data_IF_689125419874
#
_entry.id   IF_689125419874
#
_cell.length_a   1.000
_cell.length_b   1.000
_cell.length_c   1.000
_cell.angle_alpha   90.00
_cell.angle_beta   90.00
_cell.angle_gamma   90.00
#
_symmetry.space_group_name_H-M   'P 1'
#
loop_
_entity.id
_entity.type
_entity.pdbx_description
1 polymer ?
#
# COMPACT_ATOMS: atom_id res chain seq x y z
N UNK A 1 -10.01 2.57 -13.06
CA UNK A 1 -10.39 2.29 -11.61
C UNK A 1 -8.75 1.60 -10.95
N UNK A 2 -8.65 2.35 -9.81
CA UNK A 2 -7.44 2.70 -9.40
C UNK A 2 -7.03 1.12 -8.61
N UNK A 3 -6.13 0.36 -8.94
CA UNK A 3 -6.05 -1.32 -8.77
C UNK A 3 -6.16 -1.43 -7.29
N UNK A 4 -5.77 -0.17 -6.37
CA UNK A 4 -6.14 -0.27 -4.78
C UNK A 4 -7.77 -0.24 -4.14
N UNK A 5 -8.05 0.76 -5.27
CA UNK A 5 -9.82 0.51 -4.77
C UNK A 5 -10.28 -0.33 -4.87
N UNK A 6 -9.58 -0.97 -6.33
CA UNK A 6 -10.45 -2.62 -6.31
C UNK A 6 -10.21 -3.73 -5.61
N UNK A 7 -8.81 -3.36 -4.51
CA UNK A 7 -8.79 -4.51 -3.70
C UNK A 7 -9.62 -4.43 -2.48
N UNK A 8 -9.83 -3.10 -2.14
CA UNK A 8 -10.19 -2.50 -1.09
C UNK A 8 -11.35 -2.90 -1.49
N UNK A 9 -12.59 -2.23 -2.37
CA UNK A 9 -14.05 -2.91 -3.18
C UNK A 9 -14.58 -4.30 -2.65
N UNK A 10 -13.11 -5.10 -3.00
CA UNK A 10 -13.70 -6.57 -3.28
C UNK A 10 -13.41 -7.29 -1.85
N UNK A 11 -12.63 -7.12 -1.20
CA UNK A 11 -12.17 -7.18 0.62
C UNK A 11 -13.33 -7.05 1.39
N UNK A 12 -14.19 -5.54 1.06
CA UNK A 12 -15.01 -4.70 1.63
C UNK A 12 -16.67 -5.89 1.30
N UNK A 13 -16.35 -6.14 0.12
CA UNK A 13 -17.16 -6.59 -0.63
C UNK A 13 -17.42 -8.30 0.16
N UNK A 14 -16.19 -8.97 0.64
CA UNK A 14 -16.17 -10.16 1.18
C UNK A 14 -16.90 -9.84 2.18
N UNK A 15 -16.03 -9.35 3.21
CA UNK A 15 -17.01 -9.04 4.51
C UNK A 15 -18.08 -8.53 4.92
N UNK A 16 -18.85 -7.81 3.54
CA UNK A 16 -20.51 -7.76 3.67
C UNK A 16 -20.75 -9.15 3.38
N UNK A 17 -20.64 -10.17 2.83
CA UNK A 17 -21.25 -11.09 2.44
C UNK A 17 -20.92 -12.27 3.64
N UNK A 18 -20.16 -12.22 4.40
CA UNK A 18 -19.72 -12.58 5.63
C UNK A 18 -20.28 -12.18 6.71
N UNK A 19 -21.45 -11.30 6.65
CA UNK A 19 -22.37 -10.72 8.08
C UNK A 19 -23.62 -11.09 7.83
N UNK A 20 -24.43 -11.56 8.69
CA UNK A 20 -25.60 -11.97 8.60
C UNK A 20 -26.44 -10.93 8.74
N UNK A 21 -26.09 -9.60 8.72
CA UNK A 21 -26.58 -8.49 9.07
C UNK A 21 -25.45 -7.54 8.23
N UNK A 22 -26.26 -7.10 6.75
CA UNK A 22 -25.35 -6.08 5.82
C UNK A 22 -24.26 -5.05 6.38
N UNK A 23 -23.68 -4.14 5.95
CA UNK A 23 -22.93 -3.04 6.28
C UNK A 23 -24.26 -2.25 6.11
N UNK A 24 -24.49 -0.51 6.63
CA UNK A 24 -25.20 -0.06 5.57
C UNK A 24 -23.86 0.85 4.73
N UNK A 25 -24.48 1.69 4.20
CA UNK A 25 -23.62 2.53 2.88
C UNK A 25 -22.32 3.72 3.93
N UNK A 26 -22.69 3.90 4.87
CA UNK A 26 -21.83 4.51 5.77
C UNK A 26 -20.62 3.61 6.47
N UNK A 27 -20.90 2.62 7.10
CA UNK A 27 -20.21 1.74 7.02
C UNK A 27 -19.35 0.91 6.48
N UNK A 28 -20.12 0.90 4.85
CA UNK A 28 -19.37 -0.20 4.00
C UNK A 28 -18.19 0.90 3.16
N UNK A 29 -18.71 2.28 3.58
CA UNK A 29 -17.72 3.39 3.10
C UNK A 29 -15.95 3.53 4.42
N UNK A 30 -16.38 2.93 5.26
CA UNK A 30 -15.24 3.67 6.34
C UNK A 30 -14.60 2.00 6.41
N UNK A 31 -15.37 0.82 6.17
CA UNK A 31 -14.76 -0.61 5.76
C UNK A 31 -13.43 -0.26 4.91
N UNK A 32 -14.32 -0.32 3.70
CA UNK A 32 -13.25 0.14 2.36
C UNK A 32 -11.84 1.33 2.40
N UNK A 33 -12.74 2.42 3.39
CA UNK A 33 -11.10 3.32 4.07
C UNK A 33 -10.11 2.76 4.85
N UNK A 34 -10.45 1.14 5.92
CA UNK A 34 -9.99 0.95 6.83
C UNK A 34 -9.14 -0.14 5.89
N UNK A 35 -9.42 -0.46 5.14
CA UNK A 35 -8.48 -1.34 4.49
C UNK A 35 -7.24 -1.10 3.20
N UNK A 36 -8.16 -0.28 2.66
CA UNK A 36 -7.21 0.70 1.38
C UNK A 36 -6.05 1.29 3.03
N UNK A 37 -6.12 1.99 3.65
CA UNK A 37 -4.68 2.23 4.18
C UNK A 37 -4.14 1.06 5.01
N UNK A 38 -4.80 0.22 5.41
CA UNK A 38 -4.28 -1.85 5.87
C UNK A 38 -3.36 -1.72 5.10
N UNK A 39 -3.57 -1.69 3.25
CA UNK A 39 -2.95 -2.11 1.92
C UNK A 39 -2.05 -1.11 1.67
N UNK A 40 -2.10 -0.13 1.54
CA UNK A 40 -1.39 1.46 1.97
C UNK A 40 0.10 1.13 2.35
N UNK A 41 -0.16 0.47 3.91
CA UNK A 41 0.51 0.61 4.70
C UNK A 41 1.77 -1.10 4.54
N UNK A 42 0.51 -1.79 4.21
CA UNK A 42 1.32 -3.26 4.09
C UNK A 42 2.38 -3.05 3.08
N UNK A 43 2.07 -2.27 1.60
CA UNK A 43 3.04 -1.77 0.28
C UNK A 43 4.60 -0.82 0.94
N UNK A 44 3.80 0.02 1.42
CA UNK A 44 5.37 0.88 2.47
C UNK A 44 6.27 0.37 3.03
N UNK A 45 5.56 -0.64 3.96
CA UNK A 45 6.66 -1.75 4.55
C UNK A 45 7.01 -2.18 4.16
N UNK A 46 6.48 -3.02 2.90
CA UNK A 46 7.34 -3.97 2.30
C UNK A 46 8.46 -3.31 1.66
N UNK A 47 8.07 -2.10 0.59
CA UNK A 47 9.64 -1.57 0.26
C UNK A 47 10.53 -1.05 1.17
N UNK A 48 9.78 -0.62 1.99
CA UNK A 48 10.90 -0.08 3.21
C UNK A 48 11.81 -1.45 3.71
N UNK A 49 11.46 -2.26 3.96
CA UNK A 49 11.92 -4.03 3.61
C UNK A 49 13.01 -4.14 2.79
N UNK A 50 12.55 -3.80 1.61
CA UNK A 50 13.35 -3.78 0.33
C UNK A 50 14.81 -2.82 0.02
N UNK A 51 14.61 -1.97 0.69
CA UNK A 51 15.18 -0.60 0.87
C UNK A 51 16.27 -1.10 1.63
N UNK A 52 16.36 -1.30 3.03
CA UNK A 52 16.97 -2.14 3.91
C UNK A 52 17.43 -3.56 3.62
N UNK A 53 17.28 -4.03 2.87
CA UNK A 53 17.66 -5.38 2.32
C UNK A 53 18.69 -5.23 0.91
N UNK A 54 18.22 -3.89 0.29
CA UNK A 54 19.21 -3.32 -0.53
C UNK A 54 20.23 -2.63 0.15
N UNK A 55 20.28 -2.42 1.57
CA UNK A 55 21.80 -1.67 2.04
C UNK A 55 22.23 -2.18 2.36
N UNK A 56 22.42 -3.72 2.92
CA UNK A 56 22.64 -4.68 3.72
C UNK A 56 23.79 -5.20 2.73
N UNK A 57 24.14 -4.81 1.19
CA UNK A 57 25.30 -5.53 0.50
C UNK A 57 26.48 -4.81 0.87
N UNK A 58 27.71 -5.77 0.33
CA UNK A 58 29.07 -5.43 0.43
C UNK A 58 29.25 -4.03 -0.43
N UNK A 59 30.07 -3.46 0.38
CA UNK A 59 31.16 -2.32 -0.04
C UNK A 59 31.30 -1.99 -1.43
N UNK A 60 31.50 -3.59 -2.21
CA UNK A 60 31.58 -3.24 -3.82
C UNK A 60 30.37 -2.66 -4.51
N UNK A 61 29.34 -3.21 -3.78
CA UNK A 61 28.07 -2.69 -4.53
C UNK A 61 26.89 -1.83 -3.96
N UNK A 62 27.95 -1.21 -2.77
CA UNK A 62 27.08 0.11 -2.12
C UNK A 62 26.44 0.98 -3.16
N UNK A 63 26.92 1.68 -4.01
CA UNK A 63 26.35 2.48 -4.75
C UNK A 63 25.52 1.95 -5.85
N UNK A 64 25.44 1.01 -5.96
CA UNK A 64 24.24 0.55 -6.92
C UNK A 64 23.20 -0.08 -5.70
N UNK A 65 23.26 -0.51 -4.66
CA UNK A 65 22.76 -0.39 -3.58
C UNK A 65 21.56 0.74 -3.39
N UNK A 66 22.59 1.90 -3.07
CA UNK A 66 22.41 3.26 -2.86
C UNK A 66 21.26 3.63 -4.11
N UNK A 67 21.49 3.57 -5.27
CA UNK A 67 20.32 3.79 -6.62
C UNK A 67 19.29 2.69 -6.64
N UNK A 68 19.54 1.59 -6.32
CA UNK A 68 18.34 0.90 -5.50
C UNK A 68 17.08 1.50 -4.74
N UNK A 69 18.13 1.87 -4.04
CA UNK A 69 16.99 2.46 -2.31
C UNK A 69 16.05 3.53 -2.60
N UNK A 70 17.22 4.53 -3.80
CA UNK A 70 16.59 5.86 -3.95
C UNK A 70 15.55 5.81 -4.49
N UNK A 71 15.75 4.98 -5.81
CA UNK A 71 14.78 5.04 -6.78
C UNK A 71 13.71 4.19 -5.88
N UNK A 72 13.26 3.52 -5.23
CA UNK A 72 12.33 2.89 -4.18
C UNK A 72 11.59 4.00 -3.73
N UNK A 73 12.46 4.52 -3.33
CA UNK A 73 11.90 5.85 -1.85
C UNK A 73 10.84 7.13 -3.22
N UNK A 74 11.76 7.17 -4.21
CA UNK A 74 10.65 7.68 -5.34
C UNK A 74 9.26 7.14 -5.67
N UNK A 75 9.88 6.55 -5.78
CA UNK A 75 8.61 4.90 -6.24
C UNK A 75 7.44 5.66 -5.06
N UNK A 76 7.81 5.48 -4.25
CA UNK A 76 6.93 5.51 -2.78
C UNK A 76 6.39 6.34 -2.96
N UNK A 77 7.31 7.48 -2.81
CA UNK A 77 6.85 9.15 -2.75
C UNK A 77 5.50 9.52 -3.58
N UNK A 78 5.92 9.49 -5.11
CA UNK A 78 5.28 9.08 -5.69
C UNK A 78 3.43 8.79 -5.77
N UNK A 79 3.76 6.97 -5.38
CA UNK A 79 2.44 6.67 -4.68
C UNK A 79 1.88 7.32 -3.64
N UNK A 80 2.40 7.70 -2.71
CA UNK A 80 1.37 8.75 -1.80
C UNK A 80 0.84 10.01 -1.99
N UNK A 81 1.89 10.49 -2.80
CA UNK A 81 1.59 11.49 -3.53
C UNK A 81 0.06 11.29 -4.12
N UNK A 82 -0.01 10.26 -5.11
CA UNK A 82 -1.26 9.79 -6.00
C UNK A 82 -2.31 9.20 -5.30
N UNK A 83 -2.15 9.13 -4.36
CA UNK A 83 -3.13 8.37 -3.21
C UNK A 83 -3.47 9.49 -2.56
N UNK A 84 -2.95 10.15 -1.90
CA UNK A 84 -3.14 11.21 -1.08
C UNK A 84 -4.31 12.66 -2.40
N UNK A 85 -3.69 12.83 -3.29
CA UNK A 85 -4.69 13.86 -4.18
C UNK A 85 -5.99 12.81 -4.59
N UNK A 86 -5.90 11.82 -4.54
CA UNK A 86 -7.57 10.99 -5.33
C UNK A 86 -8.38 11.02 -3.60
N UNK A 87 -8.22 11.46 -2.61
CA UNK A 87 -8.97 12.35 -1.49
C UNK A 87 -9.60 13.49 -1.72
#
# INVERSE_FOLDING_TARGET
MDRLQAIAEEATQGINALLETPLTPDQTKSVERIVERAVIKALLEGQHRAVDAALQTPEADQDVAHKIATAIRQKNDALIANLSSLR
#
